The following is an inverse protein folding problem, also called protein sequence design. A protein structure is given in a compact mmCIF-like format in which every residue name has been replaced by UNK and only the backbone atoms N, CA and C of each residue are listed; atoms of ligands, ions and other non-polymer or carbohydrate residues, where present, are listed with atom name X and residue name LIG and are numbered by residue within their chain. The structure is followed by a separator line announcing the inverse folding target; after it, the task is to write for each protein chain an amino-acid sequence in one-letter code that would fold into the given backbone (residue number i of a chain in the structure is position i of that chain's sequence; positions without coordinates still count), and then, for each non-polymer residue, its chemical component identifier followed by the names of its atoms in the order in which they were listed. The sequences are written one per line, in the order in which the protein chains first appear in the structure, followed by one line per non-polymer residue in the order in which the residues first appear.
data_IF_314414673341
#
_entry.id   IF_314414673341
#
_cell.length_a   1.000
_cell.length_b   1.000
_cell.length_c   1.000
_cell.angle_alpha   90.00
_cell.angle_beta   90.00
_cell.angle_gamma   90.00
#
_symmetry.space_group_name_H-M   'P 1'
#
loop_
_entity.id
_entity.type
_entity.pdbx_description
1 polymer ?
#
# COMPACT_ATOMS: atom_id res chain seq x y z
N UNK A 1 -10.73 4.50 -10.03
CA UNK A 1 -11.74 3.00 -9.77
C UNK A 1 -10.50 2.62 -9.00
N UNK A 2 -10.56 2.40 -7.85
CA UNK A 2 -10.38 1.47 -6.51
C UNK A 2 -10.02 0.22 -7.06
N UNK A 3 -9.02 -0.71 -7.18
CA UNK A 3 -8.83 -2.03 -7.39
C UNK A 3 -8.16 -2.85 -6.79
N UNK A 4 -8.02 -4.24 -6.08
CA UNK A 4 -7.29 -4.68 -5.26
C UNK A 4 -7.15 -5.97 -5.75
N UNK A 5 -5.97 -7.15 -5.74
CA UNK A 5 -5.76 -8.61 -5.79
C UNK A 5 -4.72 -8.40 -4.73
N UNK A 6 -4.95 -10.07 -4.77
CA UNK A 6 -3.68 -10.55 -3.78
C UNK A 6 -3.17 -11.92 -4.84
N UNK A 7 -2.22 -11.65 -5.04
CA UNK A 7 -1.40 -12.57 -5.59
C UNK A 7 -0.28 -13.43 -4.75
N UNK A 8 -0.77 -14.52 -5.14
CA UNK A 8 0.76 -15.59 -4.67
C UNK A 8 1.86 -15.85 -5.57
N UNK A 9 2.81 -16.03 -5.25
CA UNK A 9 4.07 -16.06 -6.28
C UNK A 9 4.67 -16.57 -5.34
N UNK A 10 5.42 -17.93 -5.46
CA UNK A 10 5.87 -18.72 -4.81
C UNK A 10 5.23 -18.74 -3.44
N UNK A 11 6.33 -18.77 -2.72
CA UNK A 11 6.10 -18.27 -1.37
C UNK A 11 4.98 -17.12 -0.37
N UNK A 12 5.50 -16.19 -1.52
CA UNK A 12 5.12 -15.17 -1.09
C UNK A 12 3.55 -14.33 -1.34
N UNK A 13 2.57 -14.07 -0.46
CA UNK A 13 1.45 -13.26 -0.96
C UNK A 13 1.67 -11.95 -1.15
N UNK A 14 1.42 -11.28 -1.97
CA UNK A 14 1.37 -9.86 -2.26
C UNK A 14 -0.17 -8.90 -2.44
N UNK A 15 -0.34 -8.33 -1.92
CA UNK A 15 -1.82 -7.32 -1.76
C UNK A 15 -1.56 -6.23 -2.77
N UNK A 16 -2.00 -5.93 -3.91
CA UNK A 16 -1.95 -5.17 -4.42
C UNK A 16 -3.43 -4.24 -4.47
N UNK A 17 -2.96 -2.57 -4.06
CA UNK A 17 -3.78 -2.17 -4.13
C UNK A 17 -3.78 -0.90 -5.11
N UNK A 18 -4.78 -0.22 -5.89
CA UNK A 18 -4.55 0.61 -6.86
C UNK A 18 -5.47 1.94 -6.29
N UNK A 19 -4.85 2.86 -5.98
CA UNK A 19 -5.20 4.13 -5.28
C UNK A 19 -6.47 5.15 -6.39
N UNK A 20 -7.24 6.06 -6.25
CA UNK A 20 -8.12 6.93 -6.85
C UNK A 20 -6.69 7.73 -8.42
N UNK A 21 -5.39 7.76 -8.09
CA UNK A 21 -4.14 8.62 -8.88
C UNK A 21 -3.72 7.56 -9.57
N UNK A 22 -4.40 6.74 -9.83
CA UNK A 22 -3.94 5.07 -10.61
C UNK A 22 -2.36 4.95 -10.09
N UNK A 23 -1.88 5.11 -8.85
CA UNK A 23 -0.51 4.59 -8.37
C UNK A 23 -1.07 2.92 -7.78
N UNK A 24 -0.19 2.30 -7.85
CA UNK A 24 0.18 0.70 -7.16
C UNK A 24 0.60 1.07 -6.10
N UNK A 25 0.66 0.19 -5.07
CA UNK A 25 0.78 -0.09 -3.96
C UNK A 25 1.08 -1.84 -3.50
N UNK A 26 2.37 -2.03 -3.88
CA UNK A 26 2.47 -3.68 -3.27
C UNK A 26 2.49 -3.91 -1.86
N UNK A 27 1.67 -4.48 -1.19
CA UNK A 27 2.05 -4.90 0.20
C UNK A 27 2.18 -6.50 0.85
N UNK A 28 3.04 -6.40 1.70
CA UNK A 28 2.81 -7.68 2.50
C UNK A 28 0.88 -8.08 3.14
N UNK A 29 0.50 -8.71 2.67
CA UNK A 29 -0.93 -9.05 3.59
C UNK A 29 -0.96 -9.50 4.99
N UNK A 30 0.13 -9.89 5.12
CA UNK A 30 -0.02 -10.80 6.86
C UNK A 30 0.18 -9.35 7.44
N UNK A 31 -0.97 -8.95 8.41
CA UNK A 31 -1.11 -8.44 9.84
C UNK A 31 -0.06 -8.20 10.38
N UNK A 32 0.51 -7.42 10.71
CA UNK A 32 1.46 -7.22 12.05
C UNK A 32 1.06 -7.82 13.50
N UNK A 33 -0.11 -7.61 13.76
CA UNK A 33 -0.47 -8.23 15.04
C UNK A 33 -0.23 -9.75 15.33
N UNK A 34 -1.02 -10.42 14.41
CA UNK A 34 -0.91 -12.17 14.93
C UNK A 34 -1.30 -12.57 13.31
N UNK A 35 -0.13 -12.33 12.28
CA UNK A 35 -0.10 -13.21 11.17
C UNK A 35 -1.65 -13.32 10.28
N UNK A 36 -2.84 -12.66 10.55
CA UNK A 36 -3.64 -12.81 9.64
C UNK A 36 -3.62 -12.12 8.28
N UNK A 37 -3.66 -13.08 7.35
CA UNK A 37 -4.27 -11.93 5.58
C UNK A 37 -5.18 -10.95 6.39
N UNK A 38 -4.95 -10.12 5.57
CA UNK A 38 -5.60 -8.57 5.73
C UNK A 38 -6.51 -8.72 3.82
N UNK A 39 -7.79 -7.57 4.33
CA UNK A 39 -8.56 -7.48 2.97
C UNK A 39 -8.81 -5.84 2.89
N UNK A 40 -8.70 -5.54 1.72
CA UNK A 40 -9.09 -4.40 1.43
C UNK A 40 -10.85 -4.45 1.51
N UNK A 41 -11.02 -3.20 1.91
CA UNK A 41 -12.61 -2.98 2.75
C UNK A 41 -13.11 -1.93 1.53
N UNK A 42 -13.82 -2.21 0.92
CA UNK A 42 -14.74 -1.35 0.06
C UNK A 42 -15.54 -0.51 0.62
N UNK A 43 -15.89 -0.97 1.41
CA UNK A 43 -16.89 0.47 2.60
C UNK A 43 -16.45 1.26 2.96
N UNK A 44 -14.99 0.89 3.64
CA UNK A 44 -13.81 1.84 4.19
C UNK A 44 -12.97 2.06 3.45
N UNK A 45 -13.02 1.89 2.81
CA UNK A 45 -11.58 2.65 1.77
C UNK A 45 -10.17 1.62 1.95
N UNK A 46 -10.44 1.17 3.09
CA UNK A 46 -8.94 0.49 3.88
C UNK A 46 -8.67 -0.49 3.69
N UNK A 47 -7.54 -1.21 4.42
CA UNK A 47 -7.04 -2.45 4.23
C UNK A 47 -7.65 -2.94 6.31
N UNK A 48 -8.27 -4.30 6.07
CA UNK A 48 -8.70 -4.73 7.34
C UNK A 48 -8.28 -5.97 7.67
N UNK A 49 -7.77 -6.18 8.89
CA UNK A 49 -7.51 -7.44 9.57
C UNK A 49 -8.94 -8.14 9.82
N UNK A 50 -9.00 -9.10 9.15
CA UNK A 50 -10.59 -9.45 10.08
C UNK A 50 -10.66 -10.42 11.13
N UNK A 51 -9.18 -10.67 11.57
CA UNK A 51 -9.38 -11.50 13.04
C UNK A 51 -9.70 -10.79 14.00
N UNK A 52 -9.06 -9.41 14.46
CA UNK A 52 -8.87 -8.62 15.63
C UNK A 52 -9.15 -6.84 15.08
N UNK A 53 -9.42 -6.59 13.96
CA UNK A 53 -10.03 -5.44 13.27
C UNK A 53 -9.06 -4.45 13.44
N UNK A 54 -7.86 -5.07 13.25
CA UNK A 54 -6.45 -3.50 12.72
C UNK A 54 -6.80 -3.05 11.73
N UNK A 55 -6.55 -1.88 11.51
CA UNK A 55 -7.14 -0.84 9.96
C UNK A 55 -5.46 -0.88 9.80
N UNK A 56 -5.24 -0.37 8.24
CA UNK A 56 -4.33 0.08 7.28
C UNK A 56 -4.61 1.23 6.71
N UNK A 57 -4.18 2.17 6.24
CA UNK A 57 -4.21 2.99 4.92
C UNK A 57 -3.99 2.09 3.87
N UNK A 58 -4.03 2.59 2.44
CA UNK A 58 -3.25 1.85 1.16
C UNK A 58 -1.89 1.93 0.91
N UNK A 59 -1.46 2.67 1.95
CA UNK A 59 -0.17 2.37 1.84
C UNK A 59 1.06 1.72 2.70
N UNK A 60 -0.38 1.06 3.56
CA UNK A 60 0.39 0.02 4.51
C UNK A 60 0.64 0.62 5.81
N UNK A 61 0.26 1.91 6.35
CA UNK A 61 0.64 2.25 7.26
C UNK A 61 -0.70 1.97 8.27
N UNK A 62 -0.57 1.94 9.58
CA UNK A 62 -1.60 1.69 10.63
C UNK A 62 -2.38 2.76 10.93
N UNK A 63 -4.07 2.40 11.03
CA UNK A 63 -5.12 3.64 11.16
C UNK A 63 -5.26 3.11 12.64
N UNK A 64 -5.57 1.70 12.90
CA UNK A 64 -6.07 1.34 13.68
C UNK A 64 -6.06 0.07 14.71
N UNK A 65 -5.81 -0.32 15.77
CA UNK A 65 -5.27 -1.09 16.25
C UNK A 65 -5.96 -2.54 16.45
N UNK A 66 -5.42 -3.20 17.03
CA UNK A 66 -4.22 -3.66 17.96
C UNK A 66 -3.04 -3.54 16.92
N UNK A 67 -3.05 -3.59 15.76
CA UNK A 67 -1.46 -3.87 15.30
C UNK A 67 -1.01 -2.49 15.24
N UNK A 68 0.35 -2.28 15.97
CA UNK A 68 1.52 -0.86 15.99
C UNK A 68 2.30 -0.96 14.92
N UNK A 69 2.46 -1.71 14.17
CA UNK A 69 3.29 -1.82 13.09
C UNK A 69 2.84 -1.93 11.67
N UNK A 70 3.58 -1.06 10.74
CA UNK A 70 2.78 -0.97 9.35
C UNK A 70 3.36 -2.19 8.32
N UNK A 71 2.43 -2.72 7.82
CA UNK A 71 2.92 -3.47 6.57
C UNK A 71 4.26 -3.49 5.72
N UNK A 72 4.99 -4.67 6.13
CA UNK A 72 6.00 -4.80 4.82
C UNK A 72 5.35 -4.48 3.62
N UNK A 73 6.21 -3.67 2.76
CA UNK A 73 6.33 -3.17 1.49
C UNK A 73 6.98 -3.83 0.61
N UNK A 74 6.53 -3.97 -0.80
CA UNK A 74 7.46 -3.87 -1.99
C UNK A 74 7.48 -2.84 -2.81
N UNK A 75 8.37 -2.69 -3.62
CA UNK A 75 8.78 -1.88 -4.70
C UNK A 75 7.82 -2.34 -5.92
N UNK A 76 6.89 -1.48 -6.69
CA UNK A 76 6.15 -1.55 -8.16
C UNK A 76 6.15 -0.55 -8.41
N UNK A 77 6.09 -0.81 -9.92
CA UNK A 77 5.68 0.41 -10.64
C UNK A 77 4.46 -0.13 -11.63
N UNK A 78 3.12 1.03 -11.95
CA UNK A 78 2.85 0.87 -13.06
C UNK A 78 3.27 1.44 -13.85
N UNK A 79 3.51 0.85 -15.38
CA UNK A 79 4.08 1.43 -16.37
C UNK A 79 2.31 1.27 -17.25
N UNK A 80 2.87 2.51 -18.12
CA UNK A 80 1.71 3.48 -19.11
C UNK A 80 0.47 2.40 -19.79
N UNK A 81 1.86 1.04 -20.08
CA UNK A 81 0.74 -0.07 -21.18
C UNK A 81 0.21 -1.09 -20.19
N UNK A 82 -0.37 -0.76 -18.85
CA UNK A 82 -0.88 -1.43 -17.97
C UNK A 82 -0.09 -2.73 -17.08
N UNK A 83 1.31 -2.80 -17.60
CA UNK A 83 2.32 -3.63 -16.85
C UNK A 83 2.44 -3.73 -15.17
N UNK A 84 2.06 -4.19 -14.61
CA UNK A 84 2.44 -4.21 -13.13
C UNK A 84 4.05 -4.70 -13.39
N UNK A 85 5.46 -3.82 -12.61
CA UNK A 85 6.48 -4.70 -12.18
C UNK A 85 6.61 -4.40 -10.54
N UNK A 86 6.93 -5.87 -10.35
CA UNK A 86 7.39 -5.63 -8.97
C UNK A 86 8.46 -6.06 -8.56
N UNK A 87 9.60 -5.70 -7.48
CA UNK A 87 10.48 -6.47 -6.74
C UNK A 87 9.79 -7.21 -5.65
N UNK A 88 10.26 -8.61 -5.43
CA UNK A 88 9.92 -9.90 -4.55
C UNK A 88 10.58 -9.65 -3.51
N UNK A 89 11.81 -8.77 -3.22
CA UNK A 89 12.54 -8.29 -1.95
C UNK A 89 11.15 -7.77 -1.00
N UNK A 90 11.11 -8.16 -0.04
CA UNK A 90 10.16 -7.21 0.58
C UNK A 90 11.16 -6.32 1.48
N UNK A 91 10.92 -4.74 1.79
CA UNK A 91 10.84 -3.85 2.14
C UNK A 91 10.12 -3.52 3.55
N UNK A 92 11.33 -3.33 4.61
CA UNK A 92 10.36 -2.52 5.69
C UNK A 92 9.86 -1.07 5.39
N UNK A 93 8.54 -0.85 5.98
CA UNK A 93 7.82 0.04 5.79
C UNK A 93 8.91 1.66 6.26
N UNK A 94 9.19 3.16 5.06
CA UNK A 94 10.01 3.78 5.74
C UNK A 94 8.99 5.25 5.16
N UNK A 95 8.99 5.58 6.25
CA UNK A 95 8.04 7.48 5.89
C UNK A 95 8.60 8.14 4.62
N UNK A 96 10.22 8.10 4.41
CA UNK A 96 11.14 8.16 3.09
C UNK A 96 10.86 7.89 1.90
N UNK A 97 10.20 6.54 1.60
CA UNK A 97 9.79 5.69 0.35
C UNK A 97 8.71 5.96 -0.17
N UNK A 98 7.74 6.19 1.30
CA UNK A 98 6.56 6.18 0.74
C UNK A 98 5.91 7.35 0.20
N UNK A 99 6.72 8.50 0.53
CA UNK A 99 6.76 9.91 -0.36
C UNK A 99 7.11 9.94 -1.84
N UNK A 100 7.92 9.28 -2.01
CA UNK A 100 8.88 8.77 -3.69
C UNK A 100 8.34 7.93 -4.33
N UNK A 101 7.18 7.07 -3.73
CA UNK A 101 6.42 6.15 -4.49
C UNK A 101 4.74 7.10 -4.49
N UNK A 102 4.47 8.29 -4.67
CA UNK A 102 3.81 9.24 -5.26
C UNK A 102 4.02 10.05 -6.29
N UNK A 103 3.14 9.51 -7.36
CA UNK A 103 3.57 10.08 -8.66
C UNK A 103 3.99 11.92 -8.75
N UNK A 104 5.40 11.62 -9.06
CA UNK A 104 6.22 12.83 -9.50
C UNK A 104 5.09 13.85 -10.12
N UNK A 105 4.71 15.21 -9.84
CA UNK A 105 3.94 15.39 -10.93
C UNK A 105 2.85 16.77 -9.92
N UNK A 106 3.56 18.02 -9.44
CA UNK A 106 3.60 19.60 -9.62
C UNK A 106 4.42 20.07 -9.34
N UNK A 107 5.68 20.70 -9.53
CA UNK A 107 5.88 22.06 -9.12
C UNK A 107 5.78 22.47 -7.96
N UNK A 108 6.56 23.18 -6.88
CA UNK A 108 6.19 24.63 -6.45
C UNK A 108 5.78 25.74 -7.18
N UNK A 109 4.68 26.45 -6.67
CA UNK A 109 4.77 27.41 -7.35
C UNK A 109 4.42 28.27 -5.97
N UNK A 110 5.89 28.85 -6.41
CA UNK A 110 6.36 29.99 -4.76
C UNK A 110 4.92 31.17 -5.69
N UNK A 111 4.55 31.65 -4.73
CA UNK A 111 3.66 33.01 -4.58
C UNK A 111 4.20 33.96 -3.77
N UNK A 112 5.58 34.28 -4.05
CA UNK A 112 5.46 35.79 -3.54
C UNK A 112 4.47 36.71 -3.65
N UNK A 113 4.48 37.42 -2.41
CA UNK A 113 3.43 38.91 -2.64
C UNK A 113 2.17 38.97 -2.18
N UNK A 114 1.45 39.28 -1.15
CA UNK A 114 1.75 40.94 -0.67
C UNK A 114 0.83 40.71 0.61
#
# INVERSE_FOLDING_TARGET
MHGWAILKIKDKQILFVRDSKDTIKALNPICTHKQCTVEYSKEKGHIVCPCHGSEYELNGKVLKDPATEPLGIYESELREDGLIVLSLEEMKYTEKENQNNEPNGKKKEQKDGR
#
